data_IF_729493569425
#
_entry.id   IF_729493569425
#
_cell.length_a   1.000
_cell.length_b   1.000
_cell.length_c   1.000
_cell.angle_alpha   90.00
_cell.angle_beta   90.00
_cell.angle_gamma   90.00
#
_symmetry.space_group_name_H-M   'P 1'
#
loop_
_entity.id
_entity.type
_entity.pdbx_description
1 polymer ?
#
# COMPACT_ATOMS: atom_id res chain seq x y z
N UNK A 1 15.76 27.75 -1.90
CA UNK A 1 14.52 27.39 -2.51
C UNK A 1 13.39 27.45 -1.39
N UNK A 2 12.54 28.42 -1.67
CA UNK A 2 11.43 27.82 -0.72
C UNK A 2 10.15 26.94 -1.45
N UNK A 3 10.44 25.50 -0.93
CA UNK A 3 9.39 24.81 -0.89
C UNK A 3 7.85 25.10 -0.73
N UNK A 4 7.37 25.35 -1.58
CA UNK A 4 5.73 25.95 -1.14
C UNK A 4 5.28 25.09 -0.63
N UNK A 5 4.52 25.99 0.70
CA UNK A 5 3.83 24.85 1.91
C UNK A 5 2.30 24.62 1.34
N UNK A 6 2.28 24.23 -0.20
CA UNK A 6 1.17 23.42 -0.38
C UNK A 6 1.05 22.05 -0.52
N UNK A 7 0.43 21.44 0.38
CA UNK A 7 -0.54 20.25 0.94
C UNK A 7 -0.47 19.61 -0.49
N UNK A 8 -0.07 18.20 -0.60
CA UNK A 8 0.26 17.56 -2.13
C UNK A 8 -1.36 17.27 -1.84
N UNK A 9 -1.61 16.98 -3.28
CA UNK A 9 -2.55 16.53 -4.19
C UNK A 9 -3.74 15.16 -3.03
N UNK A 10 -2.75 14.22 -3.05
CA UNK A 10 -2.40 12.98 -2.11
C UNK A 10 -3.00 13.65 -0.10
N UNK A 11 -2.18 14.28 0.27
CA UNK A 11 -2.73 14.68 1.25
C UNK A 11 -4.26 15.06 1.33
N UNK A 12 -4.23 15.94 0.70
CA UNK A 12 -5.69 17.22 0.34
C UNK A 12 -7.02 15.51 0.40
N UNK A 13 -6.77 14.66 -0.28
CA UNK A 13 -7.32 13.50 -0.67
C UNK A 13 -8.06 12.84 0.31
N UNK A 14 -9.58 12.25 0.18
CA UNK A 14 -10.29 12.13 1.12
C UNK A 14 -9.90 10.11 1.35
N UNK A 15 -10.06 9.63 2.43
CA UNK A 15 -9.65 8.49 2.21
C UNK A 15 -9.83 7.47 1.43
N UNK A 16 -11.05 7.63 1.04
CA UNK A 16 -12.01 6.60 -0.14
C UNK A 16 -11.09 7.21 -1.47
N UNK A 17 -10.87 8.41 -1.63
CA UNK A 17 -10.33 8.94 -2.77
C UNK A 17 -8.63 8.06 -2.79
N UNK A 18 -7.95 8.56 -1.46
CA UNK A 18 -6.61 7.42 -1.44
C UNK A 18 -6.21 5.60 -1.76
N UNK A 19 -7.94 4.95 -1.21
CA UNK A 19 -8.20 3.74 -1.09
C UNK A 19 -8.11 3.35 -3.05
N UNK A 20 -9.42 4.13 -3.59
CA UNK A 20 -9.34 3.79 -5.04
C UNK A 20 -8.65 4.46 -5.95
N UNK A 21 -7.27 4.81 -5.36
CA UNK A 21 -5.99 5.65 -6.29
C UNK A 21 -6.93 7.03 -7.30
N UNK A 22 -8.01 6.72 -7.05
CA UNK A 22 -8.61 8.29 -7.51
C UNK A 22 -8.00 9.47 -7.85
N UNK A 23 -7.06 9.75 -6.84
CA UNK A 23 -6.32 10.95 -7.16
C UNK A 23 -5.21 11.11 -7.91
N UNK A 24 -4.96 10.24 -8.94
CA UNK A 24 -4.35 10.61 -10.04
C UNK A 24 -4.78 10.26 -10.88
N UNK A 25 -6.57 10.29 -11.31
CA UNK A 25 -7.02 10.75 -12.22
C UNK A 25 -6.78 12.07 -12.96
N UNK A 26 -6.53 13.27 -12.62
CA UNK A 26 -6.93 14.87 -13.29
C UNK A 26 -5.04 14.73 -13.95
N UNK A 27 -4.29 14.17 -13.72
CA UNK A 27 -3.13 13.94 -14.09
C UNK A 27 -3.11 13.12 -15.36
N UNK A 28 -3.49 11.59 -15.14
CA UNK A 28 -3.80 10.64 -15.94
C UNK A 28 -5.14 11.69 -17.37
N UNK A 29 -6.10 12.37 -17.05
CA UNK A 29 -6.75 12.78 -17.68
C UNK A 29 -5.94 13.43 -19.14
N UNK A 30 -5.50 14.45 -18.34
CA UNK A 30 -4.08 15.65 -18.66
C UNK A 30 -3.46 14.71 -19.80
N UNK A 31 -2.42 13.98 -19.42
CA UNK A 31 -1.59 13.17 -19.83
C UNK A 31 -2.05 12.52 -20.89
N UNK A 32 -3.56 12.00 -21.24
CA UNK A 32 -4.16 11.28 -22.04
C UNK A 32 -4.02 12.42 -23.29
N UNK A 33 -4.35 13.32 -23.18
CA UNK A 33 -4.81 14.80 -23.95
C UNK A 33 -3.41 15.22 -24.87
N UNK A 34 -2.34 15.53 -23.78
CA UNK A 34 -1.17 15.92 -24.29
C UNK A 34 -0.12 15.61 -23.42
N UNK A 35 1.46 14.97 -24.31
CA UNK A 35 2.62 14.66 -22.98
C UNK A 35 2.61 16.26 -22.10
N UNK A 36 2.93 14.99 -20.65
CA UNK A 36 2.78 15.73 -19.50
C UNK A 36 3.82 16.86 -19.11
N UNK A 37 3.82 17.72 -18.57
CA UNK A 37 5.23 18.89 -18.35
C UNK A 37 5.60 18.44 -16.72
N UNK A 38 6.29 18.74 -16.38
CA UNK A 38 6.66 18.82 -15.14
C UNK A 38 5.89 19.37 -13.81
N UNK A 39 5.30 20.78 -14.40
CA UNK A 39 4.66 21.42 -13.03
C UNK A 39 3.02 20.88 -13.11
N UNK A 40 2.80 19.81 -14.37
CA UNK A 40 1.49 18.80 -13.86
C UNK A 40 1.73 17.45 -13.25
N UNK A 41 2.73 17.08 -12.34
CA UNK A 41 2.66 16.59 -12.00
C UNK A 41 2.49 16.37 -10.75
N UNK A 42 1.91 15.19 -10.00
CA UNK A 42 1.76 15.15 -7.96
C UNK A 42 2.55 15.56 -7.53
N UNK A 43 2.13 16.09 -6.66
CA UNK A 43 3.03 17.11 -5.88
C UNK A 43 3.59 15.65 -4.76
N UNK A 44 4.95 15.13 -4.46
CA UNK A 44 5.38 14.86 -3.19
C UNK A 44 5.02 15.16 -2.11
N UNK A 45 4.07 13.77 -1.24
CA UNK A 45 3.47 14.53 0.22
C UNK A 45 4.91 14.74 1.01
N UNK A 46 4.41 15.41 1.83
CA UNK A 46 5.23 15.38 2.56
C UNK A 46 5.88 14.96 3.93
N UNK A 47 5.48 13.64 4.00
CA UNK A 47 6.02 12.18 4.55
C UNK A 47 7.30 11.38 4.03
N UNK A 48 7.13 11.66 2.43
CA UNK A 48 7.97 11.27 1.94
C UNK A 48 8.66 12.27 1.27
N UNK A 49 8.98 13.68 1.72
CA UNK A 49 10.16 14.25 1.19
C UNK A 49 11.32 14.26 1.91
N UNK A 50 12.76 14.27 1.47
CA UNK A 50 13.87 13.58 2.30
C UNK A 50 14.44 14.35 3.06
N UNK A 51 14.17 16.09 3.00
CA UNK A 51 14.42 16.70 4.41
C UNK A 51 13.63 16.76 5.83
N UNK A 52 12.25 15.42 5.32
CA UNK A 52 11.59 15.55 6.69
C UNK A 52 11.99 13.95 6.81
N UNK A 53 12.62 13.19 6.01
CA UNK A 53 12.86 11.81 6.37
C UNK A 53 13.82 11.64 6.78
N UNK A 54 15.25 12.35 6.54
CA UNK A 54 16.22 12.32 7.27
C UNK A 54 16.47 12.79 8.86
N UNK A 55 15.97 13.00 9.36
CA UNK A 55 16.06 13.37 10.77
C UNK A 55 15.01 11.91 11.81
N UNK A 56 14.19 11.73 10.72
CA UNK A 56 13.60 10.57 11.61
C UNK A 56 14.49 9.10 11.25
N UNK A 57 15.35 8.98 10.33
CA UNK A 57 16.06 8.08 10.03
C UNK A 57 17.07 7.86 10.97
N UNK A 58 17.64 9.21 10.63
CA UNK A 58 18.97 9.68 11.71
C UNK A 58 18.51 9.35 13.50
N UNK A 59 17.71 9.49 13.94
CA UNK A 59 17.23 9.58 15.08
C UNK A 59 16.96 7.73 15.33
N UNK A 60 16.52 7.46 14.46
CA UNK A 60 15.77 5.98 14.34
C UNK A 60 17.25 5.35 14.22
N UNK A 61 18.19 5.93 13.62
CA UNK A 61 19.52 4.86 13.34
C UNK A 61 20.44 5.20 14.75
N UNK A 62 20.53 6.08 15.77
CA UNK A 62 20.94 6.81 17.06
C UNK A 62 20.44 5.62 17.58
N UNK A 63 19.25 5.02 17.68
CA UNK A 63 18.45 4.68 18.92
C UNK A 63 18.46 2.99 18.57
N UNK A 64 18.88 2.78 17.54
CA UNK A 64 19.01 1.06 17.21
C UNK A 64 20.29 0.31 17.47
N UNK A 65 19.94 -0.48 17.73
CA UNK A 65 21.33 -1.61 17.49
C UNK A 65 21.05 -2.77 16.86
N UNK A 66 21.81 -3.61 16.92
CA UNK A 66 22.23 -4.38 15.67
C UNK A 66 21.05 -5.95 16.52
N UNK A 67 20.22 -6.23 16.12
CA UNK A 67 19.51 -7.59 16.39
C UNK A 67 19.57 -8.87 15.95
N UNK A 68 19.94 -9.71 16.44
CA UNK A 68 20.31 -11.13 15.82
C UNK A 68 20.97 -11.48 14.37
N UNK A 69 20.55 -11.15 13.38
CA UNK A 69 21.03 -11.48 12.03
C UNK A 69 21.39 -9.82 11.41
N UNK A 70 20.16 -9.11 11.65
CA UNK A 70 19.52 -8.00 11.14
C UNK A 70 20.69 -6.54 11.71
N UNK A 71 21.81 -6.16 10.12
CA UNK A 71 22.54 -5.11 10.62
C UNK A 71 21.99 -3.88 11.03
N UNK A 72 22.28 -3.16 11.68
CA UNK A 72 21.71 -1.71 12.73
C UNK A 72 21.01 -1.20 11.94
N UNK A 73 21.49 -1.14 10.64
CA UNK A 73 20.85 -0.27 9.53
C UNK A 73 19.35 -0.51 9.10
N UNK A 74 19.45 -2.11 8.98
CA UNK A 74 18.34 -2.19 8.64
C UNK A 74 16.95 -2.25 10.18
N UNK A 75 17.71 -2.65 11.32
CA UNK A 75 16.69 -2.48 12.08
C UNK A 75 16.43 -1.13 12.23
N UNK A 76 16.84 0.02 12.14
CA UNK A 76 16.60 1.37 12.11
C UNK A 76 15.44 1.39 11.10
N UNK A 77 15.86 1.36 9.72
CA UNK A 77 14.43 1.17 8.77
C UNK A 77 13.38 0.83 8.58
N UNK A 78 13.20 -0.49 9.96
CA UNK A 78 12.22 -0.79 10.09
C UNK A 78 11.76 -0.29 11.32
N UNK A 79 12.30 0.51 11.84
CA UNK A 79 11.43 1.32 13.23
C UNK A 79 11.10 2.92 12.45
N UNK A 80 12.03 3.24 11.25
CA UNK A 80 11.44 4.84 10.93
C UNK A 80 10.13 4.71 10.34
N UNK A 81 10.13 3.19 9.34
CA UNK A 81 8.51 2.70 8.84
C UNK A 81 7.51 1.58 10.02
N UNK A 82 8.13 1.53 10.99
CA UNK A 82 6.65 0.40 11.46
C UNK A 82 5.62 0.44 11.58
N UNK A 83 4.98 1.59 11.04
CA UNK A 83 3.40 1.38 11.04
C UNK A 83 2.82 1.04 9.70
N UNK A 84 3.79 1.35 8.61
CA UNK A 84 3.64 1.15 7.54
C UNK A 84 3.59 -0.42 7.08
N UNK A 85 4.76 -0.87 7.83
CA UNK A 85 5.11 -2.25 8.18
C UNK A 85 4.62 -3.14 8.56
N UNK A 86 3.74 -2.92 9.95
CA UNK A 86 2.58 -3.56 10.26
C UNK A 86 1.36 -3.52 9.49
N UNK A 87 0.61 -2.41 9.10
CA UNK A 87 -0.06 -2.62 7.72
C UNK A 87 0.65 -3.79 6.88
N UNK A 88 1.75 -3.61 5.91
CA UNK A 88 1.67 -4.73 5.03
C UNK A 88 1.71 -5.97 5.11
N UNK A 89 1.80 -6.25 6.74
CA UNK A 89 2.18 -7.11 7.28
C UNK A 89 0.65 -7.93 7.85
N UNK A 90 -0.23 -7.08 8.11
CA UNK A 90 -1.62 -7.59 8.66
C UNK A 90 -2.15 -7.65 6.88
N UNK A 91 -1.85 -7.18 5.63
CA UNK A 91 -2.41 -7.31 4.53
C UNK A 91 -2.31 -8.52 3.84
N UNK A 92 -0.74 -8.56 4.00
CA UNK A 92 -0.26 -10.14 3.63
C UNK A 92 -0.82 -11.28 4.56
N UNK A 93 -1.11 -11.23 5.48
CA UNK A 93 -1.77 -12.52 6.24
C UNK A 93 -3.13 -12.13 5.90
N UNK A 94 -3.96 -10.97 5.86
CA UNK A 94 -5.57 -11.11 5.16
C UNK A 94 -5.08 -11.89 3.75
N UNK A 95 -4.24 -11.59 2.30
CA UNK A 95 -4.47 -12.39 1.42
C UNK A 95 -3.95 -13.58 1.16
N UNK A 96 -3.45 -13.85 2.39
CA UNK A 96 -2.88 -15.77 2.69
C UNK A 96 -4.50 -16.32 3.32
N UNK A 97 -4.83 -15.57 3.71
CA UNK A 97 -6.24 -15.88 3.82
C UNK A 97 -7.03 -16.06 3.47
N UNK A 98 -7.08 -15.29 2.27
CA UNK A 98 -8.39 -15.26 1.23
C UNK A 98 -7.94 -16.32 0.40
N UNK A 99 -6.79 -16.42 -0.07
CA UNK A 99 -6.15 -17.64 -1.19
C UNK A 99 -6.50 -19.06 -0.64
N UNK A 100 -6.96 -19.11 0.97
CA UNK A 100 -7.04 -20.32 1.83
C UNK A 100 -8.93 -20.33 1.54
N UNK A 101 -9.21 -19.33 1.53
CA UNK A 101 -10.43 -19.57 1.82
C UNK A 101 -11.59 -19.49 0.56
N UNK A 102 -10.88 -18.92 -0.80
CA UNK A 102 -11.02 -18.84 -2.00
C UNK A 102 -11.93 -20.40 -2.42
N UNK A 103 -10.75 -21.54 -2.59
CA UNK A 103 -11.28 -22.88 -2.89
C UNK A 103 -12.15 -23.86 -1.98
N UNK A 104 -11.72 -23.00 -0.73
CA UNK A 104 -13.33 -23.34 0.42
C UNK A 104 -14.40 -23.27 -0.08
N UNK A 105 -14.41 -22.03 -0.52
CA UNK A 105 -16.00 -21.44 -0.88
C UNK A 105 -16.70 -22.11 -2.47
N UNK A 106 -15.62 -22.01 -3.49
CA UNK A 106 -15.66 -22.57 -4.10
C UNK A 106 -16.27 -24.01 -4.23
N UNK A 107 -14.99 -24.82 -3.73
CA UNK A 107 -16.02 -26.17 -2.88
C UNK A 107 -17.21 -26.68 -2.82
N UNK A 108 -17.89 -25.64 -1.79
CA UNK A 108 -18.89 -25.40 -0.99
C UNK A 108 -20.12 -24.95 -2.39
N UNK A 109 -19.70 -23.96 -2.93
CA UNK A 109 -20.59 -24.08 -4.31
C UNK A 109 -20.99 -25.15 -5.09
N UNK A 110 -19.95 -25.86 -5.92
CA UNK A 110 -19.44 -27.02 -6.68
C UNK A 110 -20.39 -27.59 -5.92
N UNK A 111 -20.46 -28.51 -4.75
CA UNK A 111 -21.26 -29.38 -3.80
C UNK A 111 -22.79 -28.61 -3.84
N UNK A 112 -22.98 -27.51 -3.86
CA UNK A 112 -24.31 -27.32 -3.69
C UNK A 112 -24.78 -27.46 -4.95
N UNK A 113 -24.36 -27.18 -5.97
CA UNK A 113 -25.05 -27.28 -7.01
C UNK A 113 -24.69 -28.88 -8.13
N UNK A 114 -23.94 -29.76 -7.20
CA UNK A 114 -24.01 -31.23 -7.91
C UNK A 114 -25.42 -31.85 -6.93
N UNK A 115 -25.82 -31.33 -5.66
CA UNK A 115 -26.40 -31.41 -5.01
C UNK A 115 -28.02 -31.78 -5.07
N UNK A 116 -28.10 -30.59 -6.09
CA UNK A 116 -29.51 -29.75 -6.06
C UNK A 116 -29.61 -29.27 -5.16
N UNK A 117 -28.87 -28.06 -4.39
CA UNK A 117 -29.13 -27.68 -2.96
C UNK A 117 -30.34 -26.45 -3.56
N UNK A 118 -30.87 -25.98 -2.93
CA UNK A 118 -32.01 -24.57 -3.41
C UNK A 118 -30.87 -23.90 -3.75
N UNK A 119 -31.92 -23.41 -5.28
CA UNK A 119 -31.10 -21.98 -5.83
C UNK A 119 -30.22 -20.83 -4.40
N UNK A 120 -31.18 -20.33 -3.43
CA UNK A 120 -30.98 -19.57 -2.45
C UNK A 120 -29.41 -19.67 -2.15
N UNK A 121 -29.13 -20.91 -1.77
CA UNK A 121 -27.87 -21.41 -1.33
C UNK A 121 -26.49 -20.84 -2.08
N UNK A 122 -26.85 -21.49 -3.33
CA UNK A 122 -26.19 -21.64 -4.51
C UNK A 122 -25.80 -20.44 -4.65
N UNK A 123 -26.20 -18.90 -5.07
CA UNK A 123 -26.52 -17.57 -4.57
C UNK A 123 -25.79 -17.06 -3.91
N UNK A 124 -26.31 -17.79 -2.48
CA UNK A 124 -25.26 -17.46 -1.03
C UNK A 124 -23.93 -17.49 -1.36
N UNK A 125 -23.17 -18.89 -1.81
CA UNK A 125 -22.11 -19.61 -2.34
C UNK A 125 -21.67 -18.24 -2.97
N UNK A 126 -22.04 -18.09 -4.20
CA UNK A 126 -21.50 -17.72 -5.06
C UNK A 126 -21.32 -16.22 -4.97
N UNK A 127 -22.21 -15.51 -4.13
CA UNK A 127 -21.94 -13.88 -3.69
C UNK A 127 -21.17 -14.08 -2.47
N UNK A 128 -20.95 -15.11 -1.66
CA UNK A 128 -19.56 -14.90 -0.49
C UNK A 128 -18.16 -15.25 -1.78
N UNK A 129 -18.04 -16.02 -2.40
CA UNK A 129 -16.78 -15.93 -3.15
C UNK A 129 -16.53 -14.74 -4.31
N UNK A 130 -17.59 -14.13 -5.05
CA UNK A 130 -17.68 -12.80 -5.13
C UNK A 130 -17.13 -11.63 -4.30
N UNK A 131 -17.26 -12.31 -2.99
CA UNK A 131 -17.11 -10.81 -2.38
C UNK A 131 -15.56 -11.02 -1.67
N UNK A 132 -15.23 -12.20 -1.70
CA UNK A 132 -14.06 -12.80 -0.77
C UNK A 132 -12.90 -12.41 -2.34
N UNK A 133 -13.26 -12.37 -3.69
CA UNK A 133 -12.28 -12.11 -4.72
C UNK A 133 -12.31 -10.41 -4.96
N UNK A 134 -13.24 -9.58 -4.75
CA UNK A 134 -13.52 -8.79 -4.55
C UNK A 134 -12.63 -7.67 -3.67
N UNK A 135 -13.01 -8.38 -2.38
CA UNK A 135 -11.64 -8.27 -1.00
C UNK A 135 -10.32 -8.56 -1.84
N UNK A 136 -9.60 -9.38 -2.10
CA UNK A 136 -8.60 -9.78 -2.39
C UNK A 136 -7.79 -8.98 -3.34
N UNK A 137 -8.64 -8.54 -4.35
CA UNK A 137 -8.21 -7.46 -5.42
C UNK A 137 -7.65 -6.15 -4.76
N UNK A 138 -8.97 -5.15 -3.96
CA UNK A 138 -8.52 -4.83 -3.14
C UNK A 138 -7.28 -4.48 -2.05
N UNK A 139 -7.50 -5.84 -1.68
CA UNK A 139 -5.98 -6.10 -0.19
C UNK A 139 -4.90 -5.71 -1.30
N UNK A 140 -5.11 -6.81 -2.05
CA UNK A 140 -3.47 -6.62 -3.18
C UNK A 140 -2.94 -5.45 -3.82
N UNK A 141 -4.04 -4.38 -4.37
CA UNK A 141 -3.30 -3.11 -4.59
C UNK A 141 -3.10 -2.13 -4.04
N UNK A 142 -3.64 -2.10 -2.15
CA UNK A 142 -3.26 -1.31 -1.44
C UNK A 142 -1.84 -2.07 -0.86
N UNK A 143 -1.71 -3.39 -0.75
CA UNK A 143 -0.52 -3.90 -0.26
C UNK A 143 0.71 -3.54 -1.27
N UNK A 144 0.66 -3.50 -2.58
CA UNK A 144 1.39 -3.61 -3.33
C UNK A 144 1.90 -1.60 -3.49
N UNK A 145 1.20 -0.85 -3.14
CA UNK A 145 1.14 0.48 -2.78
C UNK A 145 2.20 1.00 -1.67
N UNK A 146 1.43 -0.25 -0.45
CA UNK A 146 2.64 0.57 0.46
C UNK A 146 3.71 0.22 0.52
N UNK A 147 4.03 -1.38 0.57
CA UNK A 147 5.14 -1.57 0.00
C UNK A 147 6.08 -1.38 -0.45
N UNK A 148 5.62 -0.82 -2.03
CA UNK A 148 6.73 0.20 -3.19
C UNK A 148 6.66 1.14 -2.46
N UNK A 149 6.26 2.49 -1.68
CA UNK A 149 6.13 3.59 -1.13
C UNK A 149 7.25 3.43 0.08
N UNK A 150 7.15 2.13 1.00
CA UNK A 150 8.22 1.83 1.73
C UNK A 150 9.36 1.83 1.57
N UNK A 151 9.52 0.73 0.00
CA UNK A 151 11.10 0.74 -0.66
C UNK A 151 11.31 2.09 -0.84
N UNK A 152 10.54 2.78 -1.72
CA UNK A 152 11.17 4.29 -2.02
C UNK A 152 11.59 4.90 -0.95
N UNK A 153 10.89 5.18 0.28
CA UNK A 153 11.23 5.84 1.23
C UNK A 153 12.94 5.31 1.52
N UNK A 154 12.62 4.18 1.96
CA UNK A 154 13.94 3.78 2.66
C UNK A 154 15.32 4.01 1.55
N UNK A 155 15.22 3.67 0.42
CA UNK A 155 16.02 4.09 -0.95
C UNK A 155 16.63 5.87 -0.93
N UNK A 156 15.34 6.57 -0.53
CA UNK A 156 15.11 7.77 -0.66
C UNK A 156 15.94 8.85 0.50
N UNK A 157 15.73 8.19 2.09
CA UNK A 157 16.40 8.79 3.52
C UNK A 157 17.24 7.45 3.81
N UNK A 158 18.15 6.55 2.83
CA UNK A 158 19.44 6.34 2.89
C UNK A 158 20.40 6.82 1.81
N UNK A 159 19.62 7.27 0.65
CA UNK A 159 20.54 8.03 0.20
C UNK A 159 20.93 9.76 0.56
N UNK A 160 19.55 10.06 1.05
CA UNK A 160 19.61 11.22 1.95
C UNK A 160 20.94 11.33 3.10
N UNK A 161 21.00 10.09 3.67
CA UNK A 161 22.16 9.92 4.80
C UNK A 161 23.60 9.48 4.37
N UNK A 162 23.62 9.55 3.30
CA UNK A 162 25.11 8.85 2.42
C UNK A 162 25.72 10.48 1.81
N UNK A 163 24.38 11.37 1.62
CA UNK A 163 25.09 12.84 1.01
C UNK A 163 24.88 13.68 2.53
N UNK A 164 24.38 13.45 3.39
CA UNK A 164 24.62 14.32 4.60
C UNK A 164 26.16 14.27 5.15
#
# INVERSE_FOLDING_TARGET
MKCGQNLSEWEKASTFSKLSFSVANPMLCVGQEKPLEFDQLLLIPRKDRSDEMLPLLSEAYKNSKPFWFLPRLMVALMKFRWVDLTYAALMTIADATSMLITPYLLRRLLAALVNGDSDRQCYMWAALLTGVGFFQVLNRHVFVFVTTRVGWNWKNATTALIHD
#
